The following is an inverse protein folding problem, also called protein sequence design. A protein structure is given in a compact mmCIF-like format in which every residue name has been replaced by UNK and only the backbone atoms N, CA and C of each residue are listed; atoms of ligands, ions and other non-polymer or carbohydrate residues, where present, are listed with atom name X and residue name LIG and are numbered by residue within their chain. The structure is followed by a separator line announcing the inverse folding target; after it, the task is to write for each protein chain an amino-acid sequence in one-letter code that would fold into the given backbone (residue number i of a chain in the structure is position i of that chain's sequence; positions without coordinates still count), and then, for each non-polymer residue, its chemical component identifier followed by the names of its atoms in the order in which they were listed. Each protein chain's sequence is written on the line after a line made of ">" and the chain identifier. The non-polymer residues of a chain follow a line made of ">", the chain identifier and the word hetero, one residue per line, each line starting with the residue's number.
data_IF_202066195342
#
_entry.id   IF_202066195342
#
_cell.length_a   1.000
_cell.length_b   1.000
_cell.length_c   1.000
_cell.angle_alpha   90.00
_cell.angle_beta   90.00
_cell.angle_gamma   90.00
#
_symmetry.space_group_name_H-M   'P 1'
#
loop_
_entity.id
_entity.type
_entity.pdbx_description
1 polymer ?
#
# COMPACT_ATOMS: atom_id res chain seq x y z
N UNK A 1 -0.24 9.42 18.11
CA UNK A 1 -1.31 8.74 17.14
C UNK A 1 -0.50 7.27 17.73
N UNK A 2 -1.71 6.76 18.26
CA UNK A 2 -1.21 4.86 18.55
C UNK A 2 -1.81 4.25 17.04
N UNK A 3 -1.21 3.76 16.65
CA UNK A 3 -1.82 2.62 15.34
C UNK A 3 -2.09 1.49 16.38
N UNK A 4 -3.45 1.23 16.95
CA UNK A 4 -3.95 -0.35 17.35
C UNK A 4 -4.71 -0.80 16.24
N UNK A 5 -4.40 -2.05 16.35
CA UNK A 5 -5.01 -3.23 15.44
C UNK A 5 -6.23 -2.63 15.10
N UNK A 6 -7.12 -2.71 15.41
CA UNK A 6 -8.53 -1.71 14.73
C UNK A 6 -8.36 -0.85 13.93
N UNK A 7 -7.48 0.03 14.42
CA UNK A 7 -7.40 0.99 13.46
C UNK A 7 -6.72 0.51 11.84
N UNK A 8 -5.45 -0.43 12.11
CA UNK A 8 -5.41 -1.14 10.98
C UNK A 8 -5.71 -1.65 10.31
N UNK A 9 -6.50 -2.49 10.81
CA UNK A 9 -7.54 -3.16 9.87
C UNK A 9 -8.49 -2.11 9.12
N UNK A 10 -9.03 -1.09 9.58
CA UNK A 10 -10.43 -0.50 9.06
C UNK A 10 -9.38 0.55 8.49
N UNK A 11 -7.93 0.64 8.25
CA UNK A 11 -7.50 1.53 7.15
C UNK A 11 -7.17 0.68 6.05
N UNK A 12 -6.64 -0.41 6.55
CA UNK A 12 -6.21 -1.37 5.37
C UNK A 12 -7.50 -1.52 4.47
N UNK A 13 -8.66 -2.04 5.50
CA UNK A 13 -10.00 -1.91 4.29
C UNK A 13 -10.12 -0.89 3.55
N UNK A 14 -10.36 0.18 4.11
CA UNK A 14 -10.85 1.41 3.19
C UNK A 14 -9.91 1.74 2.17
N UNK A 15 -8.86 1.52 2.91
CA UNK A 15 -7.67 1.99 1.38
C UNK A 15 -7.71 0.60 0.07
N UNK A 16 -7.72 -0.61 0.49
CA UNK A 16 -8.08 -1.61 -0.55
C UNK A 16 -9.24 -1.38 -1.15
N UNK A 17 -10.60 -1.18 -0.47
CA UNK A 17 -11.63 -1.23 -1.11
C UNK A 17 -11.44 0.55 -1.93
N UNK A 18 -11.39 1.74 -1.69
CA UNK A 18 -11.26 3.14 -2.27
C UNK A 18 -10.27 2.89 -3.18
N UNK A 19 -8.99 2.35 -3.42
CA UNK A 19 -7.83 2.47 -4.05
C UNK A 19 -8.33 1.28 -5.53
N UNK A 20 -8.50 0.35 -5.31
CA UNK A 20 -9.05 -0.70 -6.23
C UNK A 20 -10.08 -0.52 -7.15
N UNK A 21 -11.08 0.27 -6.25
CA UNK A 21 -12.73 1.22 -6.87
C UNK A 21 -11.89 1.75 -7.96
N UNK A 22 -10.89 2.89 -7.43
CA UNK A 22 -10.61 3.78 -8.68
C UNK A 22 -9.26 3.17 -9.67
N UNK A 23 -8.58 2.41 -9.11
CA UNK A 23 -7.60 2.26 -9.74
C UNK A 23 -8.10 0.97 -11.21
N UNK A 24 -8.62 -0.34 -10.61
CA UNK A 24 -9.11 -1.30 -11.37
C UNK A 24 -10.55 -0.95 -11.91
N UNK A 25 -11.95 -0.69 -10.91
CA UNK A 25 -13.43 -0.46 -11.24
C UNK A 25 -12.79 0.97 -12.05
N UNK A 26 -12.15 1.94 -12.03
CA UNK A 26 -12.27 3.07 -13.49
C UNK A 26 -10.85 3.54 -14.60
N UNK A 27 -9.76 3.09 -13.23
CA UNK A 27 -8.91 3.45 -14.69
C UNK A 27 -8.52 2.39 -15.73
N UNK A 28 -8.37 1.56 -15.24
CA UNK A 28 -7.94 0.24 -15.89
C UNK A 28 -8.74 -0.89 -16.72
N UNK A 29 -10.17 -0.33 -16.28
CA UNK A 29 -11.54 -0.80 -17.18
C UNK A 29 -11.51 0.41 -18.11
N UNK A 30 -11.69 1.80 -18.31
CA UNK A 30 -11.63 2.67 -18.79
C UNK A 30 -10.48 2.99 -20.10
N UNK A 31 -9.49 2.49 -19.40
CA UNK A 31 -8.09 2.07 -20.24
C UNK A 31 -8.37 0.68 -21.24
N UNK A 32 -8.99 -0.32 -20.37
CA UNK A 32 -9.09 -1.62 -21.56
C UNK A 32 -10.29 -1.45 -22.43
N UNK A 33 -11.04 -0.67 -22.38
CA UNK A 33 -11.70 -0.07 -23.68
C UNK A 33 -11.24 0.65 -24.83
N UNK A 34 -10.33 1.23 -24.55
CA UNK A 34 -8.95 1.95 -25.83
C UNK A 34 -7.79 1.43 -26.22
N UNK A 35 -7.25 0.80 -25.52
CA UNK A 35 -6.05 -0.03 -25.37
C UNK A 35 -5.65 -1.31 -25.08
N UNK A 36 -4.43 -2.18 -25.73
CA UNK A 36 -4.06 -3.36 -25.30
C UNK A 36 -4.12 -3.30 -23.84
N UNK A 37 -4.63 -4.81 -23.48
CA UNK A 37 -4.21 -5.44 -22.17
C UNK A 37 -3.11 -4.77 -21.41
N UNK A 38 -1.66 -5.16 -22.09
CA UNK A 38 -0.89 -4.49 -21.08
C UNK A 38 -0.56 -3.10 -20.87
N UNK A 39 -0.86 -2.15 -22.12
CA UNK A 39 -0.91 -0.93 -20.96
C UNK A 39 -2.48 -0.78 -20.18
N UNK A 40 -3.35 -0.94 -20.67
CA UNK A 40 -4.20 -0.85 -19.40
C UNK A 40 -3.90 -1.30 -18.57
N UNK A 41 -3.02 -2.45 -18.05
CA UNK A 41 -2.42 -2.81 -16.65
C UNK A 41 -1.50 -1.73 -16.26
N UNK A 42 -0.56 -1.35 -17.23
CA UNK A 42 0.94 -0.54 -17.11
C UNK A 42 0.54 0.75 -16.63
N UNK A 43 -0.25 1.44 -17.69
CA UNK A 43 -0.51 2.91 -16.66
C UNK A 43 -1.14 3.25 -15.35
N UNK A 44 -1.99 2.70 -15.23
CA UNK A 44 -2.65 2.40 -14.01
C UNK A 44 -1.93 2.19 -13.02
N UNK A 45 -0.83 1.04 -12.78
CA UNK A 45 0.03 0.88 -12.31
C UNK A 45 1.26 1.69 -11.91
N UNK A 46 2.05 2.11 -12.86
CA UNK A 46 2.51 3.50 -12.99
C UNK A 46 2.44 5.06 -11.90
N UNK A 47 1.16 4.85 -12.21
CA UNK A 47 0.32 6.12 -11.86
C UNK A 47 0.32 6.09 -10.14
N UNK A 48 -0.23 4.53 -10.10
CA UNK A 48 -0.68 3.93 -8.81
C UNK A 48 1.22 4.09 -8.05
N UNK A 49 2.31 3.74 -8.49
CA UNK A 49 3.48 4.04 -7.91
C UNK A 49 3.88 5.61 -7.94
N UNK A 50 3.70 6.11 -8.44
CA UNK A 50 3.68 7.58 -8.98
C UNK A 50 3.23 8.22 -7.61
N UNK A 51 1.73 8.12 -7.49
CA UNK A 51 1.21 8.75 -6.45
C UNK A 51 1.34 7.72 -4.49
N UNK A 52 2.55 6.86 -4.80
CA UNK A 52 3.05 6.21 -3.59
C UNK A 52 4.55 6.83 -3.48
N UNK A 53 5.02 7.69 -4.52
CA UNK A 53 6.21 8.06 -4.16
C UNK A 53 7.26 8.46 -3.09
N UNK A 54 7.45 8.29 -2.00
CA UNK A 54 8.43 8.70 -1.08
C UNK A 54 9.61 8.55 -1.33
N UNK A 55 10.28 7.73 -1.98
CA UNK A 55 11.52 7.21 -3.23
C UNK A 55 11.39 6.97 -4.41
N UNK A 56 12.37 6.42 -5.24
CA UNK A 56 12.32 6.49 -6.38
C UNK A 56 11.72 4.70 -6.38
N UNK A 57 12.66 4.21 -5.51
CA UNK A 57 12.41 2.14 -5.12
C UNK A 57 10.99 2.08 -4.29
N UNK A 58 10.50 2.70 -3.73
CA UNK A 58 9.27 2.74 -3.04
C UNK A 58 8.02 2.95 -4.27
N UNK A 59 8.47 3.99 -5.10
CA UNK A 59 7.30 4.48 -6.15
C UNK A 59 7.75 2.64 -7.51
N UNK A 60 8.92 2.47 -7.15
CA UNK A 60 9.03 1.37 -8.26
C UNK A 60 8.10 0.18 -7.74
N UNK A 61 8.91 -0.10 -6.48
CA UNK A 61 7.74 -1.35 -5.88
C UNK A 61 6.34 -1.22 -5.83
N UNK A 62 5.95 0.00 -5.40
CA UNK A 62 4.28 0.19 -5.51
C UNK A 62 3.67 -0.20 -6.75
N UNK A 63 5.15 0.19 -8.07
CA UNK A 63 4.36 0.35 -9.50
C UNK A 63 4.07 -1.42 -9.45
N UNK A 64 4.96 -2.16 -9.33
CA UNK A 64 5.04 -3.72 -9.24
C UNK A 64 3.76 -4.37 -8.55
N UNK A 65 3.42 -3.72 -7.22
CA UNK A 65 2.20 -3.85 -6.46
C UNK A 65 1.14 -3.99 -7.23
N UNK A 66 0.90 -2.37 -8.28
CA UNK A 66 -0.06 -2.02 -9.13
C UNK A 66 -0.18 -2.87 -9.97
N UNK A 67 0.91 -3.33 -10.87
CA UNK A 67 0.35 -4.56 -12.23
C UNK A 67 0.21 -5.56 -11.67
N UNK A 68 0.60 -6.23 -10.11
CA UNK A 68 0.18 -7.43 -9.74
C UNK A 68 -0.81 -7.31 -9.75
N UNK A 69 -1.45 -6.42 -8.83
CA UNK A 69 -3.44 -6.58 -8.36
C UNK A 69 -4.13 -6.12 -9.76
N UNK A 70 -3.52 -5.31 -10.66
CA UNK A 70 -4.18 -5.31 -12.19
C UNK A 70 -3.63 -6.32 -12.73
N UNK A 71 -3.43 -7.14 -12.98
CA UNK A 71 -3.26 -8.72 -13.64
C UNK A 71 -4.69 -9.60 -12.73
N UNK A 72 -3.95 -9.36 -11.61
CA UNK A 72 -5.49 -10.33 -10.59
C UNK A 72 -6.78 -9.82 -10.98
N UNK A 73 -6.93 -8.41 -11.24
CA UNK A 73 -8.52 -8.00 -11.64
C UNK A 73 -9.05 -8.60 -12.64
N UNK A 74 -7.41 -8.51 -13.89
CA UNK A 74 -7.85 -9.03 -15.19
C UNK A 74 -8.31 -10.76 -15.02
N UNK A 75 -7.42 -11.29 -14.57
CA UNK A 75 -7.44 -12.68 -14.44
C UNK A 75 -8.38 -13.33 -13.86
N UNK A 76 -9.37 -12.47 -12.73
CA UNK A 76 -10.15 -12.84 -11.72
C UNK A 76 -12.15 -12.48 -12.19
N UNK A 77 -11.71 -11.11 -13.28
CA UNK A 77 -13.08 -10.66 -13.93
C UNK A 77 -13.52 -9.44 -12.70
N UNK A 78 -13.29 -9.58 -11.86
CA UNK A 78 -14.09 -8.59 -10.81
C UNK A 78 -13.39 -7.98 -9.69
N UNK A 79 -13.56 -7.43 -8.87
CA UNK A 79 -12.55 -6.08 -7.82
C UNK A 79 -12.52 -7.15 -6.07
N UNK A 80 -13.18 -8.12 -6.48
CA UNK A 80 -12.66 -8.53 -4.69
C UNK A 80 -11.53 -9.56 -4.49
N UNK A 81 -10.89 -9.78 -6.01
CA UNK A 81 -9.80 -10.33 -5.90
C UNK A 81 -8.20 -9.36 -5.29
N UNK A 82 -8.46 -8.48 -5.88
CA UNK A 82 -7.28 -7.37 -6.13
C UNK A 82 -8.22 -6.62 -4.74
N UNK A 83 -9.10 -6.28 -4.09
CA UNK A 83 -9.79 -5.84 -2.40
C UNK A 83 -8.95 -6.31 -1.53
N UNK A 84 -9.09 -7.54 -1.73
CA UNK A 84 -8.95 -8.34 -0.71
C UNK A 84 -6.96 -8.43 -0.53
N UNK A 85 -6.76 -9.01 -1.53
CA UNK A 85 -5.39 -8.78 -1.63
C UNK A 85 -5.04 -7.88 -1.45
N UNK A 86 -4.76 -6.51 -1.52
CA UNK A 86 -4.56 -5.30 -1.27
C UNK A 86 -4.79 -4.64 0.32
N UNK A 87 -6.01 -5.13 0.85
CA UNK A 87 -6.48 -5.08 2.28
C UNK A 87 -5.18 -5.86 3.17
N UNK A 88 -5.25 -7.27 2.31
CA UNK A 88 -4.09 -8.13 3.52
C UNK A 88 -2.84 -7.19 3.44
N UNK A 89 -2.48 -6.85 2.28
CA UNK A 89 -1.05 -6.49 2.37
C UNK A 89 -1.13 -5.33 2.97
N UNK A 90 -1.87 -4.11 2.76
CA UNK A 90 -1.61 -3.07 3.95
C UNK A 90 -1.83 -3.91 5.39
N UNK A 91 -2.83 -4.36 5.91
CA UNK A 91 -2.59 -4.85 6.81
C UNK A 91 -1.21 -5.42 7.78
N UNK A 92 -0.62 -6.60 7.04
CA UNK A 92 0.73 -6.78 7.29
C UNK A 92 1.68 -6.00 7.35
N UNK A 93 1.76 -4.72 6.47
CA UNK A 93 3.20 -4.01 6.39
C UNK A 93 2.54 -3.07 7.33
N UNK A 94 1.39 -2.38 8.02
CA UNK A 94 1.20 -1.41 9.25
C UNK A 94 1.13 -2.63 10.38
N UNK A 95 0.26 -3.38 10.94
CA UNK A 95 1.20 -4.05 11.94
C UNK A 95 2.56 -4.47 11.45
N UNK A 96 3.01 -5.09 10.65
CA UNK A 96 4.67 -4.82 11.11
C UNK A 96 5.34 -3.73 11.16
N UNK A 97 4.94 -2.52 10.54
CA UNK A 97 5.58 -1.42 11.02
C UNK A 97 5.16 -0.83 12.34
N UNK A 98 4.19 -1.03 12.68
CA UNK A 98 3.68 -1.36 14.40
C UNK A 98 4.30 -1.57 15.37
N UNK A 99 4.63 -3.09 15.00
CA UNK A 99 5.81 -4.01 15.81
C UNK A 99 6.88 -3.51 15.67
N UNK A 100 7.71 -2.58 15.15
CA UNK A 100 8.83 -1.75 14.66
C UNK A 100 8.79 -0.62 15.59
N UNK A 101 8.12 -0.28 15.62
CA UNK A 101 7.55 1.42 16.69
C UNK A 101 7.93 0.69 17.42
N UNK A 102 6.99 0.32 17.95
CA UNK A 102 6.56 -0.76 19.41
C UNK A 102 7.44 -1.72 20.10
N UNK A 103 8.62 -1.86 19.88
CA UNK A 103 10.24 -2.36 20.13
C UNK A 103 10.45 -1.65 21.32
N UNK A 104 11.04 -2.59 22.70
CA UNK A 104 11.48 -1.74 23.23
C UNK A 104 13.01 -1.13 23.44
N UNK A 105 13.19 -1.52 22.50
CA UNK A 105 15.03 -0.40 22.36
C UNK A 105 14.56 0.78 21.83
N UNK A 106 13.80 1.51 21.32
CA UNK A 106 13.93 2.82 20.69
C UNK A 106 13.50 3.59 21.97
N UNK A 107 13.03 3.42 23.33
CA UNK A 107 12.85 4.31 24.26
C UNK A 107 13.84 3.99 25.25
N UNK A 108 14.70 3.29 25.50
CA UNK A 108 15.70 2.86 25.81
C UNK A 108 16.97 4.00 25.82
N UNK A 109 17.46 4.22 24.98
CA UNK A 109 18.40 5.01 24.06
C UNK A 109 18.27 6.27 24.27
N UNK A 110 16.59 7.09 24.35
CA UNK A 110 16.42 8.27 24.25
C UNK A 110 16.92 8.62 25.70
N UNK A 111 16.28 7.89 26.40
CA UNK A 111 16.54 8.47 27.86
C UNK A 111 17.96 8.11 28.57
N UNK A 112 19.24 7.61 27.63
CA UNK A 112 20.30 7.20 28.40
C UNK A 112 21.14 8.47 27.00
N UNK A 113 20.31 8.84 26.26
CA UNK A 113 21.09 10.63 25.91
C UNK A 113 20.41 11.88 26.39
N UNK A 114 19.63 11.88 26.79
CA UNK A 114 18.75 13.09 27.62
C UNK A 114 19.86 12.83 28.83
N UNK A 115 19.98 11.93 29.31
CA UNK A 115 21.17 12.06 30.66
C UNK A 115 22.06 11.96 30.30
N UNK A 116 23.01 11.60 29.25
CA UNK A 116 24.33 11.96 28.51
C UNK A 116 24.36 13.59 28.06
N UNK A 117 23.51 14.34 27.83
CA UNK A 117 23.62 15.79 27.10
C UNK A 117 24.28 16.60 28.75
N UNK A 118 25.10 17.15 28.63
CA UNK A 118 26.05 18.18 29.15
C UNK A 118 24.96 19.72 29.48
N UNK A 119 24.47 19.47 31.08
CA UNK A 119 23.57 20.95 31.35
C UNK A 119 24.25 22.30 31.05
#
# INVERSE_FOLDING_TARGET
>A
FLLTLPRILALSILAGVSEEMLFRGVLQTAAMERLPVSLAIALPSLLFGALHARTALYAAIAAGVGAYLGLLFWLTGGLVAPIIAHALYDFVAFDWTRRIIDRPGASINQGARDQAAPQ
#
